data_IF_073656227540
#
_entry.id   IF_073656227540
#
_cell.length_a   1.000
_cell.length_b   1.000
_cell.length_c   1.000
_cell.angle_alpha   90.00
_cell.angle_beta   90.00
_cell.angle_gamma   90.00
#
_symmetry.space_group_name_H-M   'P 1'
#
loop_
_entity.id
_entity.type
_entity.pdbx_description
1 polymer ?
#
# COMPACT_ATOMS: atom_id res chain seq x y z
N UNK A 1 29.67 20.28 -31.52
CA UNK A 1 29.17 19.16 -30.72
C UNK A 1 28.08 18.05 -31.22
N UNK A 2 28.27 17.02 -31.56
CA UNK A 2 27.17 15.61 -31.85
C UNK A 2 26.53 15.72 -30.51
N UNK A 3 25.41 16.20 -30.13
CA UNK A 3 24.41 15.75 -29.32
C UNK A 3 24.38 14.82 -28.93
N UNK A 4 24.62 13.24 -27.99
CA UNK A 4 24.29 12.16 -27.89
C UNK A 4 22.94 12.24 -27.43
N UNK A 5 22.05 11.86 -27.70
CA UNK A 5 20.41 11.89 -27.48
C UNK A 5 20.35 9.90 -26.48
N UNK A 6 20.53 9.85 -25.84
CA UNK A 6 20.62 8.93 -24.84
C UNK A 6 18.73 8.58 -24.68
N UNK A 7 18.46 7.43 -25.13
CA UNK A 7 16.78 7.30 -25.35
C UNK A 7 16.54 6.15 -23.55
N UNK A 8 17.58 5.71 -23.45
CA UNK A 8 17.89 5.22 -22.25
C UNK A 8 18.87 4.64 -21.73
N UNK A 9 19.66 4.22 -20.52
CA UNK A 9 21.02 3.66 -20.33
C UNK A 9 20.28 2.58 -18.95
N UNK A 10 20.71 1.79 -18.82
CA UNK A 10 20.91 0.41 -17.88
C UNK A 10 21.54 1.04 -16.95
N UNK A 11 22.88 1.15 -16.78
CA UNK A 11 23.62 1.51 -15.84
C UNK A 11 24.53 2.90 -16.55
N UNK A 12 24.97 3.89 -15.88
CA UNK A 12 25.83 5.22 -16.04
C UNK A 12 27.06 4.87 -15.14
N UNK A 13 28.26 5.25 -15.51
CA UNK A 13 28.67 5.40 -15.46
C UNK A 13 30.07 6.76 -15.24
N UNK A 14 30.71 7.24 -14.75
CA UNK A 14 31.33 8.42 -14.07
C UNK A 14 32.56 8.68 -13.60
N UNK A 15 33.21 9.32 -14.31
CA UNK A 15 34.94 9.25 -14.41
C UNK A 15 35.73 8.98 -15.80
N UNK A 16 37.08 9.35 -16.13
CA UNK A 16 37.68 8.09 -17.05
C UNK A 16 38.44 7.38 -15.86
N UNK A 17 38.62 7.05 -14.77
CA UNK A 17 39.30 6.23 -13.92
C UNK A 17 39.17 4.78 -14.67
N UNK A 18 40.45 4.10 -14.97
CA UNK A 18 40.73 2.46 -15.04
C UNK A 18 41.70 1.81 -14.59
N UNK A 19 41.17 0.77 -13.47
CA UNK A 19 41.34 -0.08 -12.95
C UNK A 19 41.51 -1.57 -13.50
N UNK A 20 42.35 -2.42 -14.29
CA UNK A 20 41.87 -3.78 -14.46
C UNK A 20 41.07 -4.80 -14.06
N UNK A 21 41.52 -4.78 -12.52
CA UNK A 21 40.85 -5.92 -11.98
C UNK A 21 39.03 -5.39 -12.02
N UNK A 22 38.54 -3.64 -11.49
CA UNK A 22 37.57 -3.76 -11.95
C UNK A 22 36.90 -3.59 -13.06
N UNK A 23 37.45 -3.42 -14.21
CA UNK A 23 37.46 -3.13 -15.67
C UNK A 23 36.75 -4.27 -15.86
N UNK A 24 37.60 -5.14 -15.47
CA UNK A 24 37.29 -6.90 -15.73
C UNK A 24 36.17 -6.99 -15.15
N UNK A 25 35.48 -6.57 -14.33
CA UNK A 25 34.09 -6.82 -13.43
C UNK A 25 33.31 -6.42 -14.27
N UNK A 26 33.01 -4.69 -14.29
CA UNK A 26 32.19 -3.89 -14.56
C UNK A 26 32.17 -3.94 -16.48
N UNK A 27 33.06 -4.10 -17.15
CA UNK A 27 33.07 -3.27 -18.54
C UNK A 27 33.50 -2.07 -18.87
N UNK A 28 33.25 -1.56 -17.81
CA UNK A 28 33.32 -0.16 -18.26
C UNK A 28 34.46 0.75 -17.39
N UNK A 29 34.87 1.96 -17.36
CA UNK A 29 35.80 2.58 -16.55
C UNK A 29 35.14 3.61 -15.96
N UNK A 30 35.50 4.26 -15.16
CA UNK A 30 34.95 4.92 -14.00
C UNK A 30 34.40 4.11 -13.05
N UNK A 31 33.40 4.72 -12.30
CA UNK A 31 32.39 4.08 -11.02
C UNK A 31 31.50 4.22 -11.06
N UNK A 32 29.96 3.36 -11.22
CA UNK A 32 28.53 2.81 -11.15
C UNK A 32 28.21 4.20 -10.25
N UNK A 33 27.38 4.95 -10.55
CA UNK A 33 25.98 6.06 -10.30
C UNK A 33 24.94 4.88 -10.39
N UNK A 34 24.83 5.20 -9.11
CA UNK A 34 22.71 5.00 -9.19
C UNK A 34 21.76 6.16 -8.53
N UNK A 35 20.91 6.41 -9.59
CA UNK A 35 20.26 7.86 -9.38
C UNK A 35 19.23 7.82 -8.42
N UNK A 36 18.93 8.11 -6.90
CA UNK A 36 17.62 8.36 -6.53
C UNK A 36 16.65 8.63 -7.25
N UNK A 37 15.38 7.41 -7.23
CA UNK A 37 14.34 7.55 -7.71
C UNK A 37 13.37 8.95 -6.57
N UNK A 38 12.92 9.50 -7.07
CA UNK A 38 11.75 10.62 -6.22
C UNK A 38 10.34 9.54 -6.03
N UNK A 39 9.92 9.65 -5.69
CA UNK A 39 8.56 8.72 -5.20
C UNK A 39 7.64 9.77 -4.72
N UNK A 40 6.36 10.21 -4.94
CA UNK A 40 5.58 11.39 -4.35
C UNK A 40 4.39 10.70 -4.67
N UNK A 41 3.84 11.38 -3.24
CA UNK A 41 2.04 10.98 -3.05
C UNK A 41 1.50 12.68 -3.25
N UNK A 42 0.51 12.88 -4.22
CA UNK A 42 0.01 14.05 -4.13
C UNK A 42 0.09 15.12 -3.24
N UNK A 43 -1.03 14.17 -2.70
CA UNK A 43 -2.11 14.68 -1.46
C UNK A 43 -2.63 13.40 -1.35
N UNK A 44 -2.01 12.80 -0.19
CA UNK A 44 -2.82 12.11 1.21
C UNK A 44 -3.43 12.39 2.12
N UNK A 45 -4.84 12.41 2.10
CA UNK A 45 -5.84 13.07 3.04
C UNK A 45 -5.65 13.01 4.43
N UNK A 46 -6.09 13.46 5.89
CA UNK A 46 -5.87 12.95 6.78
C UNK A 46 -6.55 11.55 7.01
N UNK A 47 -5.53 10.47 7.68
CA UNK A 47 -6.32 8.80 8.26
C UNK A 47 -7.68 9.01 8.73
N UNK A 48 -9.03 8.33 8.06
CA UNK A 48 -10.02 8.71 8.12
C UNK A 48 -10.64 7.08 8.41
N UNK A 49 -10.29 6.60 9.77
CA UNK A 49 -11.23 5.52 10.25
C UNK A 49 -12.48 4.94 9.47
N UNK A 50 -13.26 5.88 8.96
CA UNK A 50 -14.71 5.82 8.97
C UNK A 50 -14.67 6.13 7.18
N UNK A 51 -14.02 6.17 6.24
CA UNK A 51 -14.40 6.30 5.05
C UNK A 51 -14.82 5.40 4.40
N UNK A 52 -14.65 3.59 4.70
CA UNK A 52 -14.90 2.87 4.14
C UNK A 52 -16.49 2.27 4.64
N UNK A 53 -16.61 2.30 6.15
CA UNK A 53 -17.20 1.33 6.97
C UNK A 53 -17.79 2.32 8.20
N UNK A 54 -18.72 2.82 8.17
CA UNK A 54 -18.55 3.66 9.63
C UNK A 54 -20.04 3.04 10.43
N UNK A 55 -20.11 2.82 11.74
CA UNK A 55 -21.23 1.98 12.69
C UNK A 55 -21.75 1.20 12.59
N UNK A 56 -21.11 0.09 11.34
CA UNK A 56 -21.81 -1.18 11.28
C UNK A 56 -22.00 -1.94 12.48
N UNK A 57 -23.06 -2.47 12.24
CA UNK A 57 -24.04 -3.02 13.72
C UNK A 57 -24.73 -3.77 13.44
N UNK A 58 -25.19 -4.60 14.44
CA UNK A 58 -26.73 -5.35 14.13
C UNK A 58 -26.79 -6.17 13.32
N UNK A 59 -27.51 -6.51 12.59
CA UNK A 59 -28.04 -7.27 10.93
C UNK A 59 -26.63 -7.09 9.80
N UNK A 60 -26.16 -6.01 9.92
CA UNK A 60 -24.69 -5.46 9.41
C UNK A 60 -23.54 -6.25 9.36
N UNK A 61 -23.57 -6.69 10.91
CA UNK A 61 -22.65 -7.96 11.15
C UNK A 61 -22.61 -8.86 11.19
N UNK A 62 -21.41 -9.75 11.17
CA UNK A 62 -21.96 -11.40 10.96
C UNK A 62 -22.57 -11.58 12.36
N UNK A 63 -22.98 -12.77 12.36
CA UNK A 63 -23.34 -13.83 13.66
C UNK A 63 -23.02 -14.96 12.74
N UNK A 64 -21.81 -15.96 13.96
CA UNK A 64 -21.55 -17.15 12.60
C UNK A 64 -21.38 -17.20 11.27
N UNK A 65 -21.30 -16.45 10.42
CA UNK A 65 -21.18 -16.00 8.92
C UNK A 65 -20.09 -15.38 8.64
N UNK A 66 -20.23 -14.82 7.14
CA UNK A 66 -19.51 -13.48 6.53
C UNK A 66 -20.47 -13.07 6.15
N UNK A 67 -19.99 -11.54 6.11
CA UNK A 67 -20.69 -10.24 5.69
C UNK A 67 -20.02 -9.84 4.86
N UNK A 68 -20.18 -9.24 3.52
CA UNK A 68 -19.18 -8.99 2.21
C UNK A 68 -20.18 -7.44 1.57
N UNK A 69 -19.35 -6.66 1.78
CA UNK A 69 -19.81 -5.41 1.41
C UNK A 69 -18.69 -4.57 0.04
N UNK A 70 -19.35 -4.84 -0.89
CA UNK A 70 -18.83 -3.89 -2.23
C UNK A 70 -19.01 -2.36 -2.47
N UNK A 71 -18.83 -2.06 -3.69
CA UNK A 71 -19.03 -0.80 -4.34
C UNK A 71 -20.58 -0.86 -4.91
N UNK A 72 -20.89 -2.37 -5.42
CA UNK A 72 -22.10 -2.50 -5.66
C UNK A 72 -23.32 -2.81 -4.83
N UNK A 73 -22.93 -3.02 -3.40
CA UNK A 73 -23.69 -3.33 -2.75
C UNK A 73 -23.93 -1.99 -1.82
N UNK A 74 -23.46 -0.85 -1.97
CA UNK A 74 -23.03 0.55 -1.81
C UNK A 74 -24.46 1.47 -1.28
N UNK A 75 -24.81 1.90 -0.26
CA UNK A 75 -26.51 2.20 0.17
C UNK A 75 -27.33 0.83 1.07
N UNK A 76 -26.72 -0.21 1.10
CA UNK A 76 -27.81 -1.08 1.26
C UNK A 76 -27.42 -2.03 2.60
N UNK A 77 -26.18 -1.88 3.43
CA UNK A 77 -25.97 -2.28 4.75
C UNK A 77 -24.41 -2.43 4.65
N UNK A 78 -23.37 -2.09 5.02
CA UNK A 78 -23.71 -0.82 6.30
C UNK A 78 -23.47 0.58 5.41
N UNK A 79 -24.75 1.28 5.73
CA UNK A 79 -23.97 2.57 5.18
C UNK A 79 -24.43 3.79 5.95
N UNK A 80 -23.33 3.57 7.30
CA UNK A 80 -23.90 4.77 8.00
C UNK A 80 -22.39 6.20 7.75
N UNK A 81 -21.72 6.00 6.85
CA UNK A 81 -21.46 6.93 6.45
C UNK A 81 -22.01 8.00 5.51
N UNK A 82 -21.82 9.31 5.00
CA UNK A 82 -22.18 10.06 3.74
C UNK A 82 -21.07 10.49 3.21
N UNK A 83 -19.86 9.95 3.37
CA UNK A 83 -18.38 10.35 2.12
C UNK A 83 -18.36 9.25 1.85
N UNK A 84 -18.48 7.82 1.84
CA UNK A 84 -17.88 6.61 0.82
C UNK A 84 -17.08 7.07 -0.62
N UNK A 85 -16.25 7.11 -0.88
CA UNK A 85 -15.64 7.51 -2.54
C UNK A 85 -16.60 6.95 -3.08
N UNK A 86 -16.74 7.52 -4.34
CA UNK A 86 -17.64 6.95 -5.16
C UNK A 86 -17.10 5.94 -5.94
N UNK A 87 -18.07 4.61 -6.46
CA UNK A 87 -17.79 3.41 -7.10
C UNK A 87 -17.18 4.10 -8.50
N UNK A 88 -15.77 3.90 -8.89
CA UNK A 88 -15.64 3.56 -10.11
C UNK A 88 -15.33 2.31 -11.32
N UNK A 89 -14.83 2.51 -11.94
CA UNK A 89 -14.71 0.93 -12.80
C UNK A 89 -13.57 1.30 -13.32
N UNK A 90 -12.17 0.18 -12.79
CA UNK A 90 -10.99 0.07 -13.44
C UNK A 90 -10.57 -0.90 -14.48
N UNK A 91 -9.61 -0.82 -15.49
CA UNK A 91 -9.13 -1.79 -16.05
C UNK A 91 -7.56 -2.78 -15.10
N UNK A 92 -7.57 -3.80 -14.61
CA UNK A 92 -6.62 -4.36 -14.01
C UNK A 92 -5.50 -4.89 -14.94
N UNK A 93 -4.76 -5.48 -14.13
CA UNK A 93 -3.43 -5.58 -15.03
C UNK A 93 -3.59 -6.47 -15.74
N UNK A 94 -4.45 -7.47 -15.39
CA UNK A 94 -5.19 -8.63 -16.73
C UNK A 94 -5.68 -8.14 -17.96
N UNK A 95 -6.10 -6.93 -17.83
CA UNK A 95 -6.92 -6.49 -18.62
C UNK A 95 -8.68 -6.45 -18.59
N UNK A 96 -8.69 -7.86 -17.69
CA UNK A 96 -10.05 -7.93 -16.77
C UNK A 96 -10.65 -6.63 -16.27
N UNK A 97 -12.04 -6.22 -16.39
CA UNK A 97 -12.77 -4.97 -15.36
C UNK A 97 -12.89 -5.01 -13.96
N UNK A 98 -12.96 -4.14 -12.84
CA UNK A 98 -13.49 -4.39 -11.49
C UNK A 98 -14.15 -2.96 -11.63
N UNK A 99 -15.12 -3.26 -10.80
CA UNK A 99 -15.85 -1.77 -9.50
C UNK A 99 -15.46 -1.98 -8.37
N UNK A 100 -14.72 -0.85 -7.74
CA UNK A 100 -14.49 -0.93 -7.00
C UNK A 100 -14.50 1.14 -6.47
N UNK A 101 -14.02 1.07 -5.16
CA UNK A 101 -14.04 2.35 -4.43
C UNK A 101 -12.45 2.49 -4.67
N UNK A 102 -12.11 4.26 -5.10
CA UNK A 102 -10.92 4.36 -5.46
C UNK A 102 -10.60 5.46 -4.17
N UNK A 103 -9.57 4.84 -3.68
CA UNK A 103 -8.39 5.61 -2.53
C UNK A 103 -7.71 6.85 -3.33
N UNK A 104 -7.44 8.08 -2.34
CA UNK A 104 -6.82 9.33 -2.34
C UNK A 104 -5.26 8.85 -2.79
N UNK A 105 -4.62 7.81 -2.31
CA UNK A 105 -3.47 7.59 -2.42
C UNK A 105 -3.12 6.23 -2.03
N UNK A 106 -2.57 5.33 -2.52
CA UNK A 106 -1.99 3.53 -1.98
C UNK A 106 -1.45 3.89 -0.72
N UNK A 107 -2.47 3.06 0.08
CA UNK A 107 -2.40 2.92 1.93
C UNK A 107 -2.84 1.79 2.37
N UNK A 108 -2.68 2.07 3.56
CA UNK A 108 -3.03 0.46 4.35
C UNK A 108 -4.60 0.90 4.90
N UNK A 109 -5.60 0.15 4.89
CA UNK A 109 -6.79 0.23 6.00
C UNK A 109 -6.82 0.25 7.18
N UNK A 110 -7.69 0.43 8.11
CA UNK A 110 -7.60 0.22 10.06
C UNK A 110 -8.80 0.45 10.47
N UNK A 111 -9.06 -0.75 11.13
CA UNK A 111 -10.31 -0.90 11.25
C UNK A 111 -9.99 -0.66 12.92
N UNK A 112 -11.49 0.09 13.27
CA UNK A 112 -11.94 -0.15 14.63
C UNK A 112 -13.42 -0.72 15.31
N UNK A 113 -13.16 -1.08 16.52
CA UNK A 113 -14.65 -1.50 16.97
C UNK A 113 -14.55 -1.04 18.30
N UNK A 114 -15.71 -1.27 18.86
CA UNK A 114 -15.70 -0.83 20.58
C UNK A 114 -14.55 -1.49 21.38
N UNK A 115 -15.33 -2.81 20.68
CA UNK A 115 -14.25 -3.88 21.68
C UNK A 115 -14.85 -4.99 21.24
N UNK A 116 -13.86 -6.29 20.39
CA UNK A 116 -14.24 -7.33 19.83
C UNK A 116 -15.10 -8.07 20.16
N UNK A 117 -16.39 -8.52 20.48
CA UNK A 117 -16.97 -9.78 21.17
C UNK A 117 -16.30 -11.17 20.79
N UNK A 118 -15.92 -11.21 19.64
CA UNK A 118 -15.17 -12.90 19.32
C UNK A 118 -14.12 -12.32 18.26
N UNK A 119 -13.15 -13.19 17.97
CA UNK A 119 -12.27 -13.54 16.88
C UNK A 119 -12.77 -12.80 15.43
N UNK A 120 -12.17 -11.83 14.92
CA UNK A 120 -12.89 -11.24 13.95
C UNK A 120 -12.28 -11.25 13.01
N UNK A 121 -12.03 -11.35 11.62
CA UNK A 121 -11.40 -11.57 10.28
C UNK A 121 -12.11 -10.76 9.52
N UNK A 122 -11.48 -9.57 9.06
CA UNK A 122 -11.95 -8.54 7.99
C UNK A 122 -10.92 -8.86 7.06
N UNK A 123 -11.16 -9.25 5.51
CA UNK A 123 -11.02 -9.60 4.63
C UNK A 123 -10.56 -8.69 3.61
N UNK A 124 -10.03 -8.13 2.77
CA UNK A 124 -9.41 -6.94 1.93
C UNK A 124 -9.19 -7.45 0.73
N UNK A 125 -10.64 -6.92 -0.28
CA UNK A 125 -9.99 -7.71 -1.50
C UNK A 125 -9.90 -6.34 -2.53
N UNK A 126 -8.50 -6.05 -3.49
CA UNK A 126 -8.60 -4.77 -3.82
C UNK A 126 -7.19 -4.69 -4.84
N UNK A 127 -6.71 -3.55 -5.07
CA UNK A 127 -5.86 -3.41 -5.90
C UNK A 127 -4.90 -2.39 -5.84
N UNK A 128 -3.32 -2.27 -5.76
CA UNK A 128 -2.28 -1.78 -5.60
C UNK A 128 -2.48 -0.75 -6.45
N UNK A 129 -1.59 -0.19 -6.75
CA UNK A 129 -1.45 1.39 -7.68
C UNK A 129 -1.27 0.86 -9.01
N UNK A 130 -0.82 -0.04 -9.48
CA UNK A 130 -0.66 -0.84 -10.93
C UNK A 130 -1.53 -1.81 -11.23
N UNK A 131 -2.98 -1.72 -10.37
CA UNK A 131 -3.83 -2.28 -10.71
C UNK A 131 -3.76 -3.80 -10.52
N UNK A 132 -2.76 -4.33 -10.00
CA UNK A 132 -2.55 -5.68 -9.61
C UNK A 132 -3.02 -6.58 -8.39
N UNK A 133 -3.30 -7.85 -8.22
CA UNK A 133 -4.50 -7.99 -7.44
C UNK A 133 -4.34 -8.03 -6.49
N UNK A 134 -4.60 -7.73 -5.06
CA UNK A 134 -3.82 -7.36 -3.66
C UNK A 134 -5.29 -7.98 -2.60
N UNK A 135 -4.83 -9.25 -1.27
CA UNK A 135 -5.69 -9.60 -0.16
C UNK A 135 -5.31 -9.40 0.77
N UNK A 136 -5.37 -8.69 1.93
CA UNK A 136 -5.47 -9.09 2.92
C UNK A 136 -6.50 -9.35 4.16
N UNK A 137 -5.92 -9.99 5.11
CA UNK A 137 -7.05 -10.45 6.15
C UNK A 137 -6.31 -9.78 7.45
N UNK A 138 -7.03 -9.17 8.45
CA UNK A 138 -6.90 -8.35 9.33
C UNK A 138 -7.66 -8.91 10.40
N UNK A 139 -6.87 -9.71 11.16
CA UNK A 139 -7.80 -10.57 12.83
C UNK A 139 -7.68 -9.16 13.67
N UNK A 140 -8.79 -9.46 14.39
CA UNK A 140 -9.50 -8.34 15.34
C UNK A 140 -9.10 -9.43 16.32
N UNK A 141 -8.73 -9.67 17.10
CA UNK A 141 -8.50 -10.15 18.44
C UNK A 141 -9.60 -10.09 19.07
N UNK A 142 -10.64 -11.29 19.91
CA UNK A 142 -11.28 -11.38 21.01
C UNK A 142 -10.81 -10.36 22.09
N UNK A 143 -11.84 -9.20 22.17
CA UNK A 143 -11.37 -8.19 23.82
C UNK A 143 -10.59 -6.78 22.65
N UNK A 144 -9.99 -7.12 22.05
CA UNK A 144 -9.00 -6.04 21.25
C UNK A 144 -9.87 -4.78 20.07
N UNK A 145 -10.22 -3.71 20.21
CA UNK A 145 -10.98 -2.22 19.76
C UNK A 145 -9.74 -1.84 18.51
N UNK A 146 -8.85 -2.49 17.63
CA UNK A 146 -8.48 -2.06 16.87
C UNK A 146 -7.56 -3.16 15.72
N UNK A 147 -8.00 -3.33 14.72
CA UNK A 147 -6.82 -3.56 13.37
C UNK A 147 -6.08 -2.94 12.41
N UNK A 148 -4.91 -3.34 12.30
CA UNK A 148 -4.55 -2.33 11.40
C UNK A 148 -3.57 -2.90 10.14
N UNK A 149 -4.30 -2.83 9.18
CA UNK A 149 -3.39 -3.30 7.46
C UNK A 149 -1.72 -3.01 7.50
N UNK A 150 -1.10 -3.98 6.81
CA UNK A 150 0.23 -3.82 6.45
C UNK A 150 0.28 -3.92 5.13
N UNK A 151 -0.24 -3.75 3.92
CA UNK A 151 -0.63 -3.95 3.08
C UNK A 151 -1.37 -2.60 2.12
N UNK A 152 -0.52 -2.13 1.08
CA UNK A 152 -1.34 -0.87 0.30
C UNK A 152 -2.29 -1.21 -0.57
N UNK A 153 -3.78 -0.85 -0.63
CA UNK A 153 -4.55 -0.56 -1.71
C UNK A 153 -4.54 0.82 -2.08
N UNK A 154 -4.87 1.07 -3.55
CA UNK A 154 -5.24 2.15 -4.31
C UNK A 154 -6.53 2.35 -4.46
N UNK A 155 -7.00 0.66 -4.90
CA UNK A 155 -8.55 0.58 -5.20
C UNK A 155 -8.90 -0.61 -4.26
N UNK A 156 -10.05 -0.49 -3.64
CA UNK A 156 -10.92 -1.49 -2.62
C UNK A 156 -12.14 -2.07 -3.52
N UNK A 157 -12.17 -3.15 -3.80
CA UNK A 157 -13.42 -4.41 -4.44
C UNK A 157 -14.24 -5.00 -3.55
N UNK A 158 -13.41 -5.20 -1.88
CA UNK A 158 -14.67 -5.94 -1.15
C UNK A 158 -13.87 -6.09 -0.38
N UNK A 159 -15.11 -5.91 1.14
CA UNK A 159 -14.44 -5.85 2.59
C UNK A 159 -15.71 -7.31 2.79
N UNK A 160 -14.52 -8.40 3.42
CA UNK A 160 -15.74 -9.39 4.06
C UNK A 160 -15.86 -9.74 5.23
N UNK A 161 -16.24 -8.89 6.31
CA UNK A 161 -15.88 -9.44 7.69
C UNK A 161 -16.71 -10.98 8.02
N UNK A 162 -16.01 -11.74 8.79
CA UNK A 162 -15.85 -13.38 9.29
C UNK A 162 -16.19 -13.00 10.82
N UNK A 163 -16.87 -13.55 11.56
CA UNK A 163 -16.62 -13.82 12.51
C UNK A 163 -17.37 -15.13 13.21
N UNK A 164 -16.83 -16.31 14.05
CA UNK A 164 -17.40 -17.30 14.25
C UNK A 164 -18.68 -17.15 15.52
N UNK A 165 -18.44 -15.96 16.37
CA UNK A 165 -19.10 -15.81 17.06
C UNK A 165 -20.26 -14.60 16.43
N UNK A 166 -21.05 -14.15 17.40
CA UNK A 166 -22.31 -13.26 17.28
C UNK A 166 -21.28 -12.05 18.06
N UNK A 167 -21.35 -11.01 17.12
CA UNK A 167 -20.69 -9.81 16.94
C UNK A 167 -21.35 -8.29 17.06
N UNK A 168 -22.96 -8.98 16.51
CA UNK A 168 -23.56 -7.90 16.53
C UNK A 168 -24.15 -6.90 17.37
N UNK A 169 -23.60 -6.86 18.27
CA UNK A 169 -23.03 -5.85 19.37
C UNK A 169 -22.46 -5.08 19.51
N UNK A 170 -21.48 -5.57 18.64
CA UNK A 170 -20.11 -4.51 18.11
C UNK A 170 -20.48 -3.36 17.15
N UNK A 171 -19.54 -2.30 17.39
CA UNK A 171 -19.64 -1.02 16.47
C UNK A 171 -18.26 -1.45 15.87
N UNK A 172 -18.50 -1.52 13.91
CA UNK A 172 -17.49 -1.59 13.05
C UNK A 172 -17.19 -0.65 12.70
N UNK A 173 -16.19 0.31 12.19
CA UNK A 173 -15.61 1.06 10.84
C UNK A 173 -14.57 0.90 10.38
N UNK A 174 -14.48 1.28 9.43
CA UNK A 174 -13.66 0.78 8.30
C UNK A 174 -13.08 1.93 7.28
N UNK A 175 -11.78 2.29 7.13
CA UNK A 175 -11.24 3.04 6.48
C UNK A 175 -9.84 3.02 6.21
N UNK A 176 -9.30 4.70 6.09
CA UNK A 176 -7.48 4.90 5.55
C UNK A 176 -6.73 5.01 7.16
N UNK A 177 -5.32 4.14 6.88
CA UNK A 177 -4.76 4.25 7.85
C UNK A 177 -3.10 5.23 7.37
N UNK A 178 -2.39 5.87 8.17
CA UNK A 178 -1.54 6.33 7.39
C UNK A 178 0.01 5.92 6.93
N UNK A 179 -0.04 4.23 6.46
CA UNK A 179 0.79 3.73 6.08
C UNK A 179 0.73 3.78 4.55
N UNK A 180 1.72 4.90 4.03
CA UNK A 180 1.64 4.50 2.39
C UNK A 180 2.29 3.75 1.75
N UNK A 181 2.05 3.02 0.53
CA UNK A 181 2.27 2.24 -0.23
C UNK A 181 3.49 2.99 -1.15
N UNK A 182 4.70 2.45 -0.65
CA UNK A 182 5.86 2.29 -2.21
C UNK A 182 5.44 2.36 -3.41
N UNK A 183 5.82 3.32 -4.37
CA UNK A 183 5.45 3.10 -5.60
C UNK A 183 6.33 1.88 -6.03
N UNK A 184 7.73 1.94 -6.10
CA UNK A 184 9.17 0.61 -6.28
C UNK A 184 9.59 0.53 -4.62
N UNK A 185 10.08 -1.10 -5.19
CA UNK A 185 10.11 -1.79 -4.13
C UNK A 185 11.66 -1.43 -3.31
N UNK A 186 11.32 -1.34 -1.99
CA UNK A 186 11.98 -0.93 -0.69
C UNK A 186 13.26 -1.94 -0.92
N UNK A 187 14.11 -2.66 -1.06
CA UNK A 187 14.82 -3.90 -0.90
C UNK A 187 15.40 -3.78 0.86
N UNK A 188 15.73 -2.59 1.16
CA UNK A 188 16.44 -2.89 2.27
C UNK A 188 15.97 -1.24 2.71
N UNK A 189 16.04 -1.42 3.93
CA UNK A 189 15.31 0.24 4.66
C UNK A 189 16.29 1.22 4.79
N UNK A 190 18.15 1.03 4.46
CA UNK A 190 19.00 1.97 3.98
C UNK A 190 18.88 2.73 2.42
N UNK A 191 17.93 1.85 1.91
CA UNK A 191 17.66 2.33 0.38
C UNK A 191 16.94 3.94 0.31
N UNK A 192 15.95 4.06 1.25
CA UNK A 192 15.73 5.27 1.79
C UNK A 192 16.32 6.46 2.14
N UNK A 193 16.78 7.72 1.36
CA UNK A 193 17.38 8.76 1.70
C UNK A 193 17.02 9.29 2.30
N UNK A 194 15.87 9.99 1.71
CA UNK A 194 14.94 11.30 2.60
C UNK A 194 13.95 11.27 2.57
N UNK A 195 12.89 11.66 3.07
CA UNK A 195 11.66 11.68 2.76
C UNK A 195 10.69 13.29 3.60
N UNK A 196 9.99 13.65 2.89
CA UNK A 196 9.60 15.14 2.96
C UNK A 196 8.14 15.11 3.21
N UNK A 197 7.45 16.18 3.42
CA UNK A 197 5.98 16.76 4.03
C UNK A 197 6.03 17.98 3.98
N UNK A 198 5.00 18.13 2.48
CA UNK A 198 5.10 19.77 2.46
C UNK A 198 6.40 20.75 2.20
N UNK A 199 7.30 19.46 2.13
CA UNK A 199 8.57 20.75 1.45
C UNK A 199 9.50 20.56 2.84
N UNK A 200 9.22 20.45 4.03
CA UNK A 200 10.22 20.56 5.22
C UNK A 200 10.45 18.46 5.20
N UNK A 201 11.68 18.40 5.65
CA UNK A 201 11.90 16.97 5.85
C UNK A 201 11.62 16.55 6.88
N UNK A 202 10.99 15.05 7.00
CA UNK A 202 10.48 14.18 8.07
C UNK A 202 11.58 13.56 8.32
N UNK A 203 12.81 13.82 9.37
CA UNK A 203 13.17 13.02 10.09
C UNK A 203 13.47 11.40 10.85
N UNK A 204 11.81 11.40 11.08
CA UNK A 204 11.59 10.53 11.91
C UNK A 204 10.81 9.59 11.29
N UNK A 205 10.35 9.60 10.03
CA UNK A 205 9.59 8.75 9.55
C UNK A 205 9.42 6.74 9.69
N UNK A 206 8.76 5.98 9.42
CA UNK A 206 8.59 4.93 9.77
C UNK A 206 8.46 4.00 8.46
N UNK A 207 9.44 3.40 7.74
CA UNK A 207 9.82 2.65 7.04
C UNK A 207 9.52 1.15 6.99
N UNK A 208 8.83 0.46 6.92
CA UNK A 208 8.99 -1.29 6.46
C UNK A 208 9.45 -1.25 4.69
N UNK A 209 10.53 -2.47 4.92
CA UNK A 209 11.06 -3.27 3.51
C UNK A 209 10.13 -3.70 3.29
N UNK A 210 10.15 -4.19 1.56
CA UNK A 210 9.32 -4.77 0.80
C UNK A 210 9.53 -6.58 1.23
N UNK A 211 8.69 -7.28 1.63
CA UNK A 211 8.74 -8.62 1.37
C UNK A 211 9.30 -9.59 1.05
N UNK A 212 10.53 -10.33 0.91
CA UNK A 212 11.25 -11.20 0.25
C UNK A 212 10.73 -12.78 0.07
N UNK A 213 10.05 -12.93 0.80
CA UNK A 213 8.92 -14.64 0.95
C UNK A 213 7.90 -14.69 -0.21
N UNK A 214 7.24 -15.51 -0.59
CA UNK A 214 5.98 -15.48 -1.00
C UNK A 214 5.21 -14.88 0.05
N UNK A 215 4.54 -13.63 -0.85
CA UNK A 215 3.34 -12.82 -0.50
C UNK A 215 1.86 -13.63 0.17
N UNK A 216 1.25 -13.56 1.48
CA UNK A 216 0.13 -14.25 1.98
C UNK A 216 -0.57 -13.06 2.44
N UNK A 217 -1.79 -13.56 2.76
CA UNK A 217 -3.11 -12.72 3.32
C UNK A 217 -2.32 -12.07 4.16
N UNK A 218 -1.52 -11.81 5.08
CA UNK A 218 -0.69 -11.82 6.15
C UNK A 218 0.67 -11.01 6.10
N UNK A 219 1.08 -11.56 5.03
CA UNK A 219 2.90 -10.39 4.95
C UNK A 219 2.59 -9.41 4.68
N UNK A 220 3.78 -8.80 5.09
CA UNK A 220 3.59 -7.31 4.63
C UNK A 220 3.48 -6.60 3.01
N UNK A 221 3.33 -4.87 2.65
CA UNK A 221 3.54 -5.09 1.86
C UNK A 221 4.46 -5.58 0.61
N UNK A 222 4.48 -6.05 -0.75
CA UNK A 222 5.18 -6.59 -1.56
C UNK A 222 6.39 -4.71 -2.03
N UNK A 223 6.04 -4.41 -1.74
CA UNK A 223 6.90 -2.87 -2.10
C UNK A 223 7.51 -2.27 -1.22
N UNK A 224 6.73 -2.43 0.02
CA UNK A 224 7.43 -1.36 1.72
C UNK A 224 6.43 -0.47 1.61
N UNK A 225 6.09 -0.16 3.04
CA UNK A 225 5.37 1.18 3.45
C UNK A 225 6.66 2.31 3.85
N UNK A 226 6.18 3.37 4.11
CA UNK A 226 6.43 4.75 4.86
C UNK A 226 5.03 5.24 5.06
N UNK A 227 5.71 5.64 6.57
CA UNK A 227 4.48 6.07 7.64
C UNK A 227 5.19 7.31 7.80
N UNK A 228 4.89 8.76 7.69
CA UNK A 228 5.17 10.21 8.26
C UNK A 228 5.25 9.99 9.66
N UNK A 229 5.92 10.98 10.04
CA UNK A 229 6.27 10.86 12.01
C UNK A 229 4.54 12.30 12.02
N UNK A 230 4.39 13.17 11.28
CA UNK A 230 3.73 13.85 11.02
C UNK A 230 2.82 13.16 10.45
N UNK A 231 1.05 13.57 10.65
CA UNK A 231 0.42 12.97 10.15
C UNK A 231 -0.08 13.45 9.00
N UNK A 232 -0.87 13.02 7.81
CA UNK A 232 -1.42 13.28 6.84
C UNK A 232 -2.27 14.63 6.89
N UNK A 233 -2.09 15.29 6.07
CA UNK A 233 -2.79 16.65 6.18
C UNK A 233 -3.08 16.91 4.59
N UNK A 234 -3.46 15.91 3.51
CA UNK A 234 -3.71 16.56 2.26
C UNK A 234 -2.72 17.34 1.13
N UNK A 235 -1.37 17.43 2.00
CA UNK A 235 -0.68 18.04 1.09
C UNK A 235 0.53 16.95 0.53
N UNK A 236 1.31 17.39 -0.16
CA UNK A 236 1.90 16.48 -0.92
C UNK A 236 2.88 15.73 0.14
N UNK A 237 3.66 14.65 0.15
CA UNK A 237 4.39 13.64 0.64
C UNK A 237 5.54 13.31 -0.86
N UNK A 238 6.61 13.40 -0.42
CA UNK A 238 8.36 13.11 -1.41
C UNK A 238 9.39 12.23 -0.51
N UNK A 239 9.22 10.83 -1.12
CA UNK A 239 10.36 10.10 -0.72
C UNK A 239 11.50 9.82 -1.47
N UNK A 240 12.91 10.68 -1.55
CA UNK A 240 13.43 10.19 -2.14
C UNK A 240 14.63 8.54 -1.95
N UNK A 241 14.57 7.71 -2.83
CA UNK A 241 14.40 6.18 -2.67
C UNK A 241 15.56 5.71 -3.80
N UNK A 242 16.53 4.78 -3.33
CA UNK A 242 17.32 3.70 -4.01
C UNK A 242 16.29 2.54 -4.34
N UNK A 243 16.31 2.45 -5.87
CA UNK A 243 15.57 1.01 -6.50
C UNK A 243 16.80 0.36 -6.69
N UNK A 244 17.41 -0.65 -5.93
CA UNK A 244 18.64 -1.47 -6.10
C UNK A 244 18.68 -2.43 -7.51
N UNK A 245 16.82 -2.99 -7.60
CA UNK A 245 17.32 -3.90 -8.84
C UNK A 245 16.37 -3.43 -9.93
N UNK A 246 16.68 -2.50 -10.82
CA UNK A 246 15.78 -1.77 -12.28
C UNK A 246 15.74 -2.94 -13.26
N UNK A 247 15.96 -4.09 -13.49
CA UNK A 247 16.04 -4.65 -14.44
C UNK A 247 14.59 -5.43 -14.88
N UNK A 248 15.05 -6.28 -13.10
CA UNK A 248 13.50 -7.32 -13.38
C UNK A 248 12.57 -7.06 -13.25
N UNK A 249 11.34 -7.56 -13.04
CA UNK A 249 9.99 -6.85 -12.35
C UNK A 249 9.36 -7.17 -10.55
N UNK A 250 10.66 -8.20 -10.33
CA UNK A 250 10.68 -8.61 -9.12
C UNK A 250 11.71 -6.91 -8.44
N UNK A 251 12.69 -7.09 -8.97
CA UNK A 251 13.20 -5.95 -8.48
C UNK A 251 13.03 -4.46 -8.40
N UNK A 252 12.08 -3.87 -9.27
CA UNK A 252 11.35 -2.75 -9.47
C UNK A 252 9.88 -2.91 -8.24
N UNK A 253 9.18 -4.08 -8.87
CA UNK A 253 7.68 -4.35 -8.15
C UNK A 253 7.38 -5.12 -6.89
N UNK A 254 8.94 -5.95 -6.55
CA UNK A 254 9.29 -6.60 -5.43
C UNK A 254 8.50 -8.16 -5.60
N UNK A 255 8.19 -9.18 -4.50
CA UNK A 255 7.40 -10.44 -4.93
C UNK A 255 5.92 -9.75 -5.92
N UNK A 256 5.60 -11.16 -6.09
CA UNK A 256 4.26 -11.15 -6.65
C UNK A 256 3.12 -10.95 -5.40
N UNK A 257 1.90 -10.00 -6.00
CA UNK A 257 0.95 -10.11 -4.47
C UNK A 257 0.25 -11.29 -4.32
N UNK A 258 -0.49 -11.08 -3.13
CA UNK A 258 -1.06 -12.26 -2.85
C UNK A 258 -3.01 -12.37 -3.25
N UNK A 259 -3.02 -12.85 -4.57
CA UNK A 259 -4.39 -12.62 -5.45
C UNK A 259 -5.53 -13.07 -4.82
N UNK A 260 -5.41 -14.22 -3.94
CA UNK A 260 -6.65 -14.72 -2.97
C UNK A 260 -6.24 -16.46 -3.88
#
# INVERSE_FOLDING_TARGET
MSKHNLSGADEVFIGGGYDPSAFGVNGARGVPVVLPTRATWAAPAVADADLLIVAATSTELPNNSTKTYTPATNGTSPTDNGSVPAAATITTSTGATATVWTLDAPRNLAITTTTAAADTVVTITGYDEYKVKVVESITIATAASAGVGVKAFKYVESIAIYSAGDITTDTINIGTGSKLGLPYKLAKKSDLIRAYHTGAMDDSVTVVAAVTTTATATTGDVRGTITMNSALDGNEIVAYMIVADRQTPEGIRGVDQYGG
#
